data_IF_010313652897
#
_entry.id   IF_010313652897
#
_cell.length_a   1.000
_cell.length_b   1.000
_cell.length_c   1.000
_cell.angle_alpha   90.00
_cell.angle_beta   90.00
_cell.angle_gamma   90.00
#
_symmetry.space_group_name_H-M   'P 1'
#
loop_
_entity.id
_entity.type
_entity.pdbx_description
1 polymer ?
#
# COMPACT_ATOMS: atom_id res chain seq x y z
N UNK A 1 -17.31 10.15 52.22
CA UNK A 1 -17.00 10.54 50.79
C UNK A 1 -17.90 11.16 50.09
N UNK A 2 -18.47 12.07 50.05
CA UNK A 2 -20.00 12.97 50.10
C UNK A 2 -20.23 12.17 48.40
N UNK A 3 -21.40 11.56 47.77
CA UNK A 3 -21.82 11.06 46.81
C UNK A 3 -21.60 12.01 45.35
N UNK A 4 -21.85 13.47 45.84
CA UNK A 4 -21.50 14.58 44.64
C UNK A 4 -20.01 14.13 44.38
N UNK A 5 -18.96 13.83 45.08
CA UNK A 5 -17.84 14.01 44.50
C UNK A 5 -17.37 12.37 43.45
N UNK A 6 -18.27 11.57 43.96
CA UNK A 6 -18.18 10.55 43.09
C UNK A 6 -18.84 10.43 42.03
N UNK A 7 -20.52 11.07 41.91
CA UNK A 7 -21.07 11.50 40.80
C UNK A 7 -19.86 12.65 39.18
N UNK A 8 -19.17 13.13 40.18
CA UNK A 8 -18.29 14.33 39.72
C UNK A 8 -17.04 13.42 38.69
N UNK A 9 -16.64 12.66 39.30
CA UNK A 9 -15.37 11.79 38.91
C UNK A 9 -16.10 10.57 37.55
N UNK A 10 -16.68 10.30 37.81
CA UNK A 10 -17.49 9.33 37.17
C UNK A 10 -17.86 9.91 35.55
N UNK A 11 -18.70 10.93 35.96
CA UNK A 11 -18.88 12.19 34.61
C UNK A 11 -17.78 12.50 33.83
N UNK A 12 -16.24 12.78 34.41
CA UNK A 12 -15.07 13.23 33.94
C UNK A 12 -14.18 11.76 33.53
N UNK A 13 -14.55 10.91 33.75
CA UNK A 13 -14.15 9.65 33.51
C UNK A 13 -14.82 9.26 32.20
N UNK A 14 -16.23 9.33 32.06
CA UNK A 14 -16.78 8.89 30.39
C UNK A 14 -16.57 10.02 29.79
N UNK A 15 -16.65 11.55 30.27
CA UNK A 15 -15.88 12.42 29.17
C UNK A 15 -14.56 12.16 28.69
N UNK A 16 -13.55 11.59 29.44
CA UNK A 16 -12.44 10.92 29.20
C UNK A 16 -12.24 10.08 28.20
N UNK A 17 -12.93 9.06 28.24
CA UNK A 17 -13.53 7.94 27.25
C UNK A 17 -13.64 8.46 26.01
N UNK A 18 -15.04 9.17 26.24
CA UNK A 18 -15.14 9.77 25.14
C UNK A 18 -14.40 10.88 24.04
N UNK A 19 -13.34 11.46 24.32
CA UNK A 19 -12.65 12.64 23.58
C UNK A 19 -11.44 11.66 23.69
N UNK A 20 -11.41 10.44 24.70
CA UNK A 20 -9.89 9.61 23.56
C UNK A 20 -10.13 8.96 22.61
N UNK A 21 -11.97 8.99 22.27
CA UNK A 21 -12.72 7.81 20.93
C UNK A 21 -12.18 8.57 20.05
N UNK A 22 -13.04 10.40 20.17
CA UNK A 22 -13.19 10.78 18.70
C UNK A 22 -11.09 11.21 18.47
N UNK A 23 -10.62 11.35 19.43
CA UNK A 23 -8.75 12.01 18.91
C UNK A 23 -8.74 10.85 18.33
N UNK A 24 -9.00 9.52 18.26
CA UNK A 24 -8.62 8.72 17.80
C UNK A 24 -9.12 8.18 16.35
N UNK A 25 -10.27 8.99 16.15
CA UNK A 25 -11.11 8.90 14.50
C UNK A 25 -10.55 10.60 14.17
N UNK A 26 -9.76 11.52 14.61
CA UNK A 26 -9.41 12.57 13.64
C UNK A 26 -7.94 11.73 13.33
N UNK A 27 -7.21 11.30 14.22
CA UNK A 27 -5.78 10.49 13.43
C UNK A 27 -5.96 9.28 12.54
N UNK A 28 -7.29 8.80 12.65
CA UNK A 28 -7.95 7.98 11.84
C UNK A 28 -8.26 8.10 10.35
N UNK A 29 -8.71 9.87 10.16
CA UNK A 29 -8.95 10.41 8.92
C UNK A 29 -7.60 10.44 8.38
N UNK A 30 -6.88 11.02 8.42
CA UNK A 30 -5.53 11.67 7.75
C UNK A 30 -4.93 10.26 7.29
N UNK A 31 -4.92 9.13 7.55
CA UNK A 31 -4.64 8.29 7.35
C UNK A 31 -5.11 7.65 5.63
N UNK A 32 -6.36 8.61 5.14
CA UNK A 32 -6.96 8.02 4.30
C UNK A 32 -6.46 8.14 3.35
N UNK A 33 -5.77 9.20 3.15
CA UNK A 33 -5.26 10.19 1.95
C UNK A 33 -3.96 9.31 1.78
N UNK A 34 -3.91 8.52 1.14
CA UNK A 34 -3.10 7.83 0.40
C UNK A 34 -2.22 8.73 -0.56
N UNK A 35 -1.00 9.22 -0.12
CA UNK A 35 -0.57 10.15 -0.37
C UNK A 35 -0.29 10.70 -2.18
N UNK A 36 -0.85 11.67 -3.05
CA UNK A 36 -0.84 11.69 -4.34
C UNK A 36 0.29 11.02 -5.20
N UNK A 37 1.54 10.56 -4.54
CA UNK A 37 2.56 10.71 -5.47
C UNK A 37 2.66 8.44 -5.51
N UNK A 38 1.93 8.00 -4.97
CA UNK A 38 1.61 6.86 -4.89
C UNK A 38 0.96 6.32 -5.87
N UNK A 39 -0.44 7.46 -5.94
CA UNK A 39 -1.80 7.64 -7.19
C UNK A 39 -0.71 7.61 -8.43
N UNK A 40 0.21 8.50 -8.74
CA UNK A 40 1.10 8.85 -9.79
C UNK A 40 1.77 7.65 -10.62
N UNK A 41 2.55 7.31 -9.18
CA UNK A 41 3.51 5.74 -9.82
C UNK A 41 2.10 4.65 -9.61
N UNK A 42 1.34 4.26 -9.16
CA UNK A 42 0.44 2.97 -9.81
C UNK A 42 0.32 3.44 -11.14
N UNK A 43 -0.18 5.10 -11.39
CA UNK A 43 -0.77 4.99 -12.85
C UNK A 43 0.68 4.84 -13.79
N UNK A 44 1.72 4.93 -13.25
CA UNK A 44 2.99 5.04 -14.27
C UNK A 44 3.34 3.69 -14.79
N UNK A 45 3.33 2.56 -13.46
CA UNK A 45 3.54 0.79 -13.88
C UNK A 45 1.89 0.57 -14.60
N UNK A 46 0.99 0.95 -14.26
CA UNK A 46 0.04 0.53 -15.22
C UNK A 46 -0.71 0.83 -16.62
N UNK A 47 0.39 2.14 -16.90
CA UNK A 47 0.26 2.41 -18.80
C UNK A 47 1.25 2.24 -19.37
N UNK A 48 2.19 0.81 -18.73
CA UNK A 48 3.03 0.12 -19.57
C UNK A 48 1.99 -1.34 -19.35
N UNK A 49 1.10 -1.69 -19.31
CA UNK A 49 0.42 -2.89 -19.47
C UNK A 49 0.40 -3.28 -21.19
N UNK A 50 1.28 -3.48 -22.17
CA UNK A 50 0.91 -4.16 -22.77
C UNK A 50 1.32 -5.61 -22.32
N UNK A 51 0.89 -6.55 -22.93
CA UNK A 51 0.44 -7.89 -22.13
C UNK A 51 1.87 -8.64 -21.62
N UNK A 52 2.66 -8.17 -21.20
CA UNK A 52 4.15 -8.55 -21.32
C UNK A 52 4.44 -9.86 -19.83
N UNK A 53 4.70 -10.54 -19.93
CA UNK A 53 5.11 -11.04 -18.57
C UNK A 53 6.05 -10.61 -17.47
N UNK A 54 5.50 -10.43 -16.35
CA UNK A 54 6.61 -9.77 -15.02
C UNK A 54 7.88 -10.63 -14.62
N UNK A 55 8.51 -10.04 -13.93
CA UNK A 55 9.41 -10.95 -13.36
C UNK A 55 9.26 -11.96 -12.52
N UNK A 56 9.70 -13.24 -12.46
CA UNK A 56 9.61 -14.76 -12.76
C UNK A 56 7.89 -15.02 -13.04
N UNK A 57 7.58 -14.68 -13.85
CA UNK A 57 6.16 -15.33 -14.75
C UNK A 57 7.45 -15.79 -15.67
N UNK A 58 6.36 -17.24 -16.36
CA UNK A 58 6.15 -18.10 -17.28
C UNK A 58 6.65 -17.67 -18.70
N UNK A 59 7.70 -18.14 -19.08
CA UNK A 59 7.23 -17.30 -20.71
C UNK A 59 8.26 -18.49 -21.53
N UNK A 60 7.89 -18.96 -22.87
CA UNK A 60 8.68 -19.95 -24.18
C UNK A 60 9.39 -18.90 -24.52
N UNK A 61 9.17 -17.28 -24.68
CA UNK A 61 9.98 -16.70 -25.83
C UNK A 61 10.52 -15.03 -24.84
N UNK A 62 11.87 -15.01 -25.47
CA UNK A 62 12.23 -13.10 -25.10
C UNK A 62 10.96 -11.85 -24.66
N UNK A 63 10.36 -12.13 -26.42
CA UNK A 63 9.18 -11.38 -26.38
C UNK A 63 8.43 -10.89 -25.72
N UNK A 64 7.97 -12.09 -24.71
CA UNK A 64 7.02 -12.15 -24.13
C UNK A 64 7.25 -11.59 -22.63
N UNK A 65 8.69 -11.65 -22.15
CA UNK A 65 8.73 -10.96 -21.29
C UNK A 65 9.05 -9.51 -21.23
N UNK A 66 8.59 -8.55 -19.99
CA UNK A 66 8.70 -6.82 -20.10
C UNK A 66 9.92 -6.82 -20.38
N UNK A 67 10.29 -5.28 -21.15
CA UNK A 67 11.04 -4.92 -21.29
C UNK A 67 11.97 -4.95 -19.82
N UNK A 68 13.77 -5.13 -20.30
CA UNK A 68 14.52 -5.26 -19.25
C UNK A 68 14.78 -6.66 -18.40
N UNK A 69 13.56 -7.47 -19.28
CA UNK A 69 13.45 -8.78 -19.11
C UNK A 69 13.84 -9.89 -19.99
N UNK A 70 14.21 -11.25 -19.94
CA UNK A 70 14.38 -12.56 -20.93
C UNK A 70 13.89 -13.41 -20.25
N UNK A 71 13.80 -14.56 -21.37
CA UNK A 71 13.40 -16.03 -20.75
C UNK A 71 14.81 -16.73 -20.56
N UNK A 72 14.35 -17.01 -19.07
CA UNK A 72 15.36 -18.08 -18.85
C UNK A 72 14.87 -19.53 -19.55
N UNK A 73 15.12 -20.13 -20.56
CA UNK A 73 15.21 -21.20 -20.82
C UNK A 73 15.17 -22.55 -20.01
N UNK A 74 15.89 -22.49 -19.38
CA UNK A 74 16.36 -23.58 -18.30
C UNK A 74 15.13 -24.06 -16.96
N UNK A 75 14.50 -22.92 -17.14
CA UNK A 75 13.54 -22.74 -15.75
C UNK A 75 11.39 -21.83 -16.56
N UNK A 76 11.92 -21.64 -17.83
CA UNK A 76 10.93 -20.71 -18.28
C UNK A 76 9.85 -19.96 -17.57
N UNK A 77 11.33 -19.14 -17.08
CA UNK A 77 10.66 -17.69 -16.40
C UNK A 77 11.55 -16.22 -17.09
N UNK A 78 10.70 -15.03 -17.00
CA UNK A 78 11.41 -13.99 -16.98
C UNK A 78 12.24 -13.42 -16.35
N UNK A 79 13.46 -13.44 -16.12
CA UNK A 79 13.95 -12.82 -15.47
C UNK A 79 14.87 -11.36 -16.16
N UNK A 80 15.90 -10.80 -15.29
CA UNK A 80 16.98 -9.40 -16.02
C UNK A 80 17.24 -10.17 -16.61
N UNK A 81 17.37 -9.53 -17.92
CA UNK A 81 18.49 -9.78 -19.12
C UNK A 81 19.31 -9.03 -18.93
N UNK A 82 19.55 -7.81 -17.85
CA UNK A 82 20.81 -7.45 -18.08
C UNK A 82 21.04 -5.71 -18.51
N UNK A 83 19.71 -5.98 -19.54
CA UNK A 83 19.64 -4.08 -20.05
C UNK A 83 19.40 -3.54 -19.43
N UNK A 84 20.32 -2.13 -19.22
CA UNK A 84 19.88 -1.18 -18.08
C UNK A 84 19.83 0.13 -18.86
N UNK A 85 18.91 0.56 -19.50
CA UNK A 85 18.40 1.62 -20.20
C UNK A 85 19.38 1.71 -21.43
N UNK A 86 18.93 2.47 -22.47
CA UNK A 86 19.38 2.22 -24.01
C UNK A 86 20.69 2.88 -24.14
#
# INVERSE_FOLDING_TARGET
MKVSVVITLAVLGIMFVWASAAELEERGSDQRDSPAWLKSMERIFQSEERECTKFLGGCSEDSECCPHLGCKDVLYYCAWDGTFGK
#
